data_IF_405483801102
#
_entry.id   IF_405483801102
#
_cell.length_a   1.000
_cell.length_b   1.000
_cell.length_c   1.000
_cell.angle_alpha   90.00
_cell.angle_beta   90.00
_cell.angle_gamma   90.00
#
_symmetry.space_group_name_H-M   'P 1'
#
loop_
_entity.id
_entity.type
_entity.pdbx_description
1 polymer ?
#
# COMPACT_ATOMS: atom_id res chain seq x y z
N UNK A 1 -12.28 -25.05 -14.73
CA UNK A 1 -12.60 -24.84 -13.30
C UNK A 1 -11.33 -24.21 -12.87
N UNK A 2 -9.96 -23.73 -13.49
CA UNK A 2 -9.06 -23.21 -12.86
C UNK A 2 -9.77 -21.91 -12.35
N UNK A 3 -9.93 -21.16 -13.41
CA UNK A 3 -10.88 -19.34 -12.77
C UNK A 3 -11.37 -19.29 -11.48
N UNK A 4 -12.10 -20.42 -10.84
CA UNK A 4 -12.70 -20.01 -9.62
C UNK A 4 -11.55 -20.18 -8.82
N UNK A 5 -10.58 -20.67 -8.92
CA UNK A 5 -9.46 -21.05 -7.97
C UNK A 5 -8.60 -19.70 -7.56
N UNK A 6 -8.26 -19.25 -8.55
CA UNK A 6 -7.70 -17.95 -8.70
C UNK A 6 -8.73 -16.85 -8.46
N UNK A 7 -9.44 -17.02 -8.46
CA UNK A 7 -10.96 -15.96 -7.98
C UNK A 7 -11.32 -15.68 -6.44
N UNK A 8 -10.61 -17.32 -5.73
CA UNK A 8 -10.59 -17.09 -3.96
C UNK A 8 -9.64 -16.99 -3.61
N UNK A 9 -8.27 -16.90 -4.72
CA UNK A 9 -6.86 -16.58 -4.27
C UNK A 9 -6.39 -14.82 -3.49
N UNK A 10 -7.07 -14.16 -5.43
CA UNK A 10 -7.19 -12.98 -5.00
C UNK A 10 -7.97 -11.96 -3.98
N UNK A 11 -9.37 -12.49 -3.99
CA UNK A 11 -9.96 -12.10 -3.21
C UNK A 11 -9.59 -12.46 -1.60
N UNK A 12 -8.69 -13.59 -1.24
CA UNK A 12 -8.30 -14.69 -0.28
C UNK A 12 -7.34 -13.56 0.01
N UNK A 13 -6.47 -12.77 -0.75
CA UNK A 13 -4.83 -11.98 -0.41
C UNK A 13 -5.64 -10.54 0.14
N UNK A 14 -6.67 -9.70 -0.92
CA UNK A 14 -7.48 -8.62 0.03
C UNK A 14 -7.99 -8.81 1.18
N UNK A 15 -8.43 -9.42 1.04
CA UNK A 15 -9.59 -9.99 2.35
C UNK A 15 -9.02 -10.29 3.51
N UNK A 16 -7.49 -11.08 3.33
CA UNK A 16 -6.57 -12.04 4.05
C UNK A 16 -6.03 -10.76 4.91
N UNK A 17 -5.46 -10.06 3.50
CA UNK A 17 -4.79 -8.53 3.77
C UNK A 17 -5.64 -7.61 5.29
N UNK A 18 -6.80 -7.09 4.52
CA UNK A 18 -7.64 -5.97 5.69
C UNK A 18 -8.39 -7.10 6.62
N UNK A 19 -8.36 -8.17 6.71
CA UNK A 19 -8.59 -9.01 7.90
C UNK A 19 -7.97 -9.10 8.73
N UNK A 20 -6.53 -9.45 8.63
CA UNK A 20 -5.46 -9.22 9.79
C UNK A 20 -4.83 -8.05 9.60
N UNK A 21 -4.85 -7.17 9.00
CA UNK A 21 -4.96 -5.59 9.31
C UNK A 21 -5.69 -5.37 10.55
N UNK A 22 -7.29 -5.25 10.10
CA UNK A 22 -8.44 -5.33 11.65
C UNK A 22 -7.82 -6.26 12.60
N UNK A 23 -7.73 -7.11 12.63
CA UNK A 23 -7.44 -8.34 14.00
C UNK A 23 -6.08 -7.32 14.34
N UNK A 24 -4.96 -6.69 13.65
CA UNK A 24 -3.84 -6.25 14.32
C UNK A 24 -4.28 -5.13 15.09
N UNK A 25 -5.22 -3.87 14.37
CA UNK A 25 -5.64 -2.82 15.35
C UNK A 25 -6.54 -3.37 16.14
N UNK A 26 -7.53 -4.43 16.57
CA UNK A 26 -8.32 -5.14 17.47
C UNK A 26 -7.53 -4.81 18.59
N UNK A 27 -6.00 -6.09 18.19
CA UNK A 27 -5.24 -6.35 19.28
C UNK A 27 -4.63 -5.42 19.84
N UNK A 28 -3.77 -4.04 19.04
CA UNK A 28 -3.51 -3.17 19.31
C UNK A 28 -4.41 -2.21 20.19
N UNK A 29 -5.68 -2.40 19.99
CA UNK A 29 -6.93 -1.49 20.87
C UNK A 29 -7.13 -2.00 22.23
N UNK A 30 -6.71 -3.44 22.22
CA UNK A 30 -7.07 -4.02 23.47
C UNK A 30 -5.78 -4.07 24.35
N UNK A 31 -4.76 -3.51 24.04
CA UNK A 31 -3.37 -3.25 24.76
C UNK A 31 -3.44 -1.95 24.89
N UNK A 32 -4.30 -1.09 24.81
CA UNK A 32 -4.45 0.10 24.91
C UNK A 32 -3.58 1.38 24.02
N UNK A 33 -3.38 0.71 22.87
CA UNK A 33 -2.33 1.50 21.71
C UNK A 33 -3.06 1.59 20.25
N UNK A 34 -2.26 2.68 19.18
CA UNK A 34 -3.06 2.59 18.29
C UNK A 34 -1.78 1.85 16.97
N UNK A 35 -2.30 1.79 15.72
CA UNK A 35 -1.79 1.71 14.85
C UNK A 35 -0.22 3.01 14.44
N UNK A 36 -0.90 4.09 14.83
CA UNK A 36 0.19 5.51 14.14
C UNK A 36 1.14 5.30 15.72
N UNK A 37 0.46 4.62 16.88
CA UNK A 37 1.74 5.09 18.12
C UNK A 37 2.65 3.74 17.85
N UNK A 38 2.42 2.80 17.16
CA UNK A 38 3.39 1.35 17.25
C UNK A 38 4.08 1.33 15.68
N UNK A 39 3.24 2.37 14.99
CA UNK A 39 3.98 2.06 13.37
C UNK A 39 4.93 3.55 13.44
N UNK A 40 4.86 4.49 14.17
CA UNK A 40 5.40 5.52 13.76
C UNK A 40 6.85 5.35 13.23
N UNK A 41 7.74 5.98 12.66
CA UNK A 41 8.86 5.81 12.14
C UNK A 41 9.72 6.32 13.15
N UNK A 42 9.51 7.78 13.87
CA UNK A 42 10.12 7.85 14.99
C UNK A 42 10.33 7.27 16.12
N UNK A 43 9.23 6.50 16.36
CA UNK A 43 9.07 4.99 17.33
C UNK A 43 9.94 4.39 16.99
N UNK A 44 9.79 3.70 15.68
CA UNK A 44 10.50 2.42 15.21
C UNK A 44 11.99 2.65 14.82
N UNK A 45 12.23 3.52 14.80
CA UNK A 45 13.76 4.17 14.68
C UNK A 45 14.66 4.17 16.00
N UNK A 46 13.95 4.18 17.23
CA UNK A 46 14.37 4.06 18.37
C UNK A 46 14.02 3.27 19.44
N UNK A 47 12.95 2.58 18.86
CA UNK A 47 12.70 1.52 19.82
C UNK A 47 12.27 0.41 19.39
N UNK A 48 12.32 -0.21 18.01
CA UNK A 48 12.88 -1.18 17.38
C UNK A 48 13.63 -2.33 17.45
N UNK A 49 13.95 -3.70 17.50
CA UNK A 49 15.03 -4.33 17.21
C UNK A 49 15.77 -4.19 15.56
N UNK A 50 14.93 -3.67 14.98
CA UNK A 50 15.24 -3.64 13.46
C UNK A 50 15.32 -2.40 13.06
N UNK A 51 15.82 -1.54 13.26
CA UNK A 51 15.26 0.25 13.08
C UNK A 51 15.76 0.58 11.80
N UNK A 52 16.66 -0.32 10.70
CA UNK A 52 16.68 -0.37 9.65
C UNK A 52 14.92 -0.60 8.97
N UNK A 53 14.44 -1.00 9.32
CA UNK A 53 13.05 -1.41 8.64
C UNK A 53 12.22 -0.71 9.27
N UNK A 54 12.48 0.60 10.20
CA UNK A 54 11.27 1.58 10.63
C UNK A 54 10.46 2.04 9.14
N UNK A 55 10.74 2.49 8.26
CA UNK A 55 10.63 3.19 7.23
C UNK A 55 9.45 2.22 6.28
N UNK A 56 10.39 1.12 5.93
CA UNK A 56 9.34 -0.12 5.26
C UNK A 56 8.19 -0.29 5.69
N UNK A 57 8.07 -0.26 6.95
CA UNK A 57 7.38 -0.82 8.02
C UNK A 57 6.07 0.49 8.06
N UNK A 58 6.83 1.78 8.37
CA UNK A 58 5.58 3.14 8.15
C UNK A 58 4.95 2.81 7.10
N UNK A 59 5.78 3.13 6.19
CA UNK A 59 5.30 2.89 4.29
C UNK A 59 3.85 2.18 4.40
N UNK A 60 4.52 0.84 4.84
CA UNK A 60 3.29 -0.31 4.42
C UNK A 60 2.07 -0.16 5.31
N UNK A 61 2.41 0.26 6.87
CA UNK A 61 1.28 0.48 7.51
C UNK A 61 0.13 1.80 6.73
N UNK A 62 0.80 2.34 6.28
CA UNK A 62 0.09 3.58 5.90
C UNK A 62 -1.08 3.33 4.60
N UNK A 63 0.00 2.90 4.21
CA UNK A 63 -0.78 2.29 2.79
C UNK A 63 -1.87 1.06 3.45
N UNK A 64 -1.77 0.27 3.85
CA UNK A 64 -2.56 -0.57 4.44
C UNK A 64 -3.80 -0.01 4.99
N UNK A 65 -3.52 0.80 5.40
CA UNK A 65 -5.04 1.73 6.43
C UNK A 65 -5.71 2.26 4.94
N UNK A 66 -4.78 2.97 4.26
CA UNK A 66 -6.33 3.51 3.09
C UNK A 66 -6.94 2.37 2.24
N UNK A 67 -6.07 1.32 2.57
CA UNK A 67 -6.55 0.14 1.35
C UNK A 67 -7.59 -0.70 2.04
N UNK A 68 -7.25 -0.72 3.69
CA UNK A 68 -8.25 -1.64 4.16
C UNK A 68 -9.71 -0.92 4.81
N UNK A 69 -9.23 0.91 4.58
CA UNK A 69 -10.07 1.60 5.67
C UNK A 69 -10.92 2.38 3.69
N UNK A 70 -10.63 3.48 3.53
CA UNK A 70 -11.41 4.77 2.94
C UNK A 70 -11.43 3.83 1.46
N UNK A 71 -10.37 3.23 1.00
CA UNK A 71 -9.98 2.29 -0.27
C UNK A 71 -10.45 1.29 -0.90
N UNK A 72 -11.01 0.29 0.55
CA UNK A 72 -11.83 -0.88 0.35
C UNK A 72 -12.82 -0.41 -0.38
N UNK A 73 -13.85 0.02 -0.15
CA UNK A 73 -15.40 -0.02 -0.94
C UNK A 73 -15.19 0.40 -2.69
N UNK A 74 -13.44 1.54 -2.77
CA UNK A 74 -13.76 1.62 -3.98
C UNK A 74 -12.78 0.60 -5.13
N UNK A 75 -11.78 -0.25 -4.01
CA UNK A 75 -11.32 -1.83 -4.28
C UNK A 75 -12.76 -2.61 -5.05
N UNK A 76 -13.57 -2.68 -3.68
CA UNK A 76 -14.36 -3.92 -3.58
C UNK A 76 -15.65 -3.41 -4.46
N UNK A 77 -15.95 -2.36 -5.40
CA UNK A 77 -17.13 -1.71 -6.18
C UNK A 77 -16.19 -2.31 -7.43
N UNK A 78 -15.04 -2.35 -7.35
CA UNK A 78 -14.40 -2.54 -9.02
C UNK A 78 -13.80 -3.67 -8.90
N UNK A 79 -14.44 -4.92 -8.01
CA UNK A 79 -13.08 -6.02 -7.90
C UNK A 79 -13.26 -6.42 -9.10
N UNK A 80 -13.44 -7.00 -9.68
CA UNK A 80 -13.27 -7.73 -11.65
C UNK A 80 -12.01 -6.99 -12.35
N UNK A 81 -11.62 -5.73 -12.03
CA UNK A 81 -10.51 -4.71 -12.50
C UNK A 81 -9.62 -5.16 -11.06
N UNK A 82 -10.01 -5.14 -9.92
CA UNK A 82 -8.50 -5.04 -8.78
C UNK A 82 -8.01 -6.45 -9.00
N UNK A 83 -8.86 -7.58 -9.29
CA UNK A 83 -8.06 -9.07 -9.70
C UNK A 83 -7.39 -9.31 -11.34
N UNK A 84 -7.48 -7.94 -11.95
CA UNK A 84 -6.63 -8.07 -13.55
C UNK A 84 -5.43 -7.54 -13.06
N UNK A 85 -5.72 -6.59 -12.24
CA UNK A 85 -4.11 -5.85 -11.78
C UNK A 85 -3.42 -6.33 -10.36
N UNK A 86 -3.70 -6.54 -9.74
CA UNK A 86 -2.93 -7.81 -8.93
C UNK A 86 -2.74 -9.15 -9.83
N UNK A 87 -3.39 -9.49 -10.44
CA UNK A 87 -3.03 -10.75 -11.12
C UNK A 87 -1.61 -10.65 -12.63
N UNK A 88 -2.34 -9.51 -13.37
CA UNK A 88 -1.27 -8.85 -14.02
C UNK A 88 -0.12 -7.95 -14.30
N UNK A 89 -0.44 -7.40 -13.01
CA UNK A 89 0.85 -6.15 -13.02
C UNK A 89 1.11 -5.84 -11.87
N UNK A 90 1.34 -6.78 -10.29
CA UNK A 90 1.58 -6.98 -9.04
C UNK A 90 3.33 -6.61 -9.39
N UNK A 91 4.07 -7.11 -10.60
CA UNK A 91 5.31 -6.83 -10.32
C UNK A 91 5.65 -5.55 -11.05
N UNK A 92 4.76 -5.12 -11.72
CA UNK A 92 4.88 -3.34 -11.88
C UNK A 92 4.76 -2.60 -10.94
N UNK A 93 3.73 -2.45 -9.78
CA UNK A 93 4.03 -2.07 -8.61
C UNK A 93 4.68 -2.55 -7.64
N UNK A 94 5.31 -3.79 -7.63
CA UNK A 94 6.22 -4.17 -6.77
C UNK A 94 7.60 -3.00 -7.26
N UNK A 95 7.60 -2.88 -8.31
CA UNK A 95 8.61 -1.73 -9.86
C UNK A 95 8.44 -0.86 -8.91
N UNK A 96 6.96 -0.22 -9.05
CA UNK A 96 6.83 1.44 -8.58
C UNK A 96 7.58 1.64 -6.90
N UNK A 97 7.46 0.91 -6.04
CA UNK A 97 7.83 0.44 -4.69
C UNK A 97 9.33 1.07 -4.10
N UNK A 98 9.90 0.17 -5.47
CA UNK A 98 11.54 -0.59 -5.73
C UNK A 98 12.23 0.58 -5.99
N UNK A 99 11.60 1.17 -6.72
CA UNK A 99 11.87 2.75 -7.82
C UNK A 99 12.31 3.91 -6.87
N UNK A 100 11.04 3.70 -6.52
CA UNK A 100 10.78 5.06 -5.63
C UNK A 100 11.62 4.75 -4.11
N UNK A 101 11.89 3.77 -3.45
CA UNK A 101 12.63 3.73 -2.25
C UNK A 101 14.01 3.72 -2.51
N UNK A 102 14.73 3.51 -3.62
CA UNK A 102 16.38 3.26 -4.14
C UNK A 102 16.42 4.77 -4.36
N UNK A 103 15.69 5.54 -5.18
CA UNK A 103 15.54 6.85 -5.82
C UNK A 103 15.88 7.73 -4.50
N UNK A 104 14.93 7.03 -3.60
CA UNK A 104 14.42 8.37 -2.58
C UNK A 104 16.37 8.09 -1.39
N UNK A 105 16.58 6.67 -1.16
CA UNK A 105 17.81 6.54 -0.98
C UNK A 105 19.21 7.58 -1.40
N UNK A 106 19.03 7.22 -2.72
CA UNK A 106 19.85 7.80 -3.29
C UNK A 106 20.30 9.68 -3.53
N UNK A 107 18.94 9.85 -3.37
CA UNK A 107 18.76 11.63 -3.57
C UNK A 107 17.86 11.96 -3.01
N UNK A 108 17.27 11.75 -1.15
CA UNK A 108 16.00 12.56 -0.94
C UNK A 108 15.58 13.64 -1.08
N UNK A 109 16.33 15.07 -1.58
CA UNK A 109 16.04 15.90 -1.85
C UNK A 109 15.19 16.13 -3.21
N UNK A 110 15.12 15.12 -4.05
CA UNK A 110 14.47 15.10 -5.15
C UNK A 110 13.03 14.59 -4.79
N UNK A 111 13.02 14.06 -3.48
CA UNK A 111 11.64 13.09 -3.05
C UNK A 111 9.96 13.35 -3.68
N UNK A 112 9.75 14.43 -3.41
CA UNK A 112 8.56 14.95 -4.01
C UNK A 112 8.47 14.22 -5.72
N UNK A 113 9.63 14.73 -6.51
CA UNK A 113 9.39 14.12 -7.29
C UNK A 113 9.52 12.61 -7.84
N UNK A 114 10.03 11.79 -6.55
CA UNK A 114 10.25 10.30 -6.65
C UNK A 114 8.65 10.08 -6.22
N UNK A 115 7.96 11.03 -4.64
CA UNK A 115 6.26 10.69 -4.97
C UNK A 115 5.96 10.76 -6.05
N UNK A 116 5.71 11.48 -7.07
CA UNK A 116 4.89 12.14 -8.28
C UNK A 116 4.86 10.51 -9.27
N UNK A 117 6.32 10.32 -9.72
CA UNK A 117 6.59 9.45 -10.33
C UNK A 117 6.16 8.38 -9.77
N UNK A 118 6.19 7.92 -8.63
CA UNK A 118 5.58 6.13 -7.57
C UNK A 118 4.08 6.42 -8.53
N UNK A 119 3.57 7.85 -7.77
CA UNK A 119 1.89 7.93 -8.15
C UNK A 119 1.52 7.42 -9.19
N UNK A 120 2.18 8.24 -10.37
CA UNK A 120 2.15 8.03 -11.68
C UNK A 120 2.43 6.50 -12.48
N UNK A 121 3.31 5.88 -11.57
CA UNK A 121 3.68 4.37 -12.18
C UNK A 121 2.46 3.28 -11.48
N UNK A 122 2.43 3.42 -10.19
CA UNK A 122 1.38 2.93 -9.62
C UNK A 122 -0.09 3.26 -10.42
N UNK A 123 -0.51 4.02 -10.46
CA UNK A 123 -1.79 4.55 -10.75
C UNK A 123 -1.64 3.87 -12.34
N UNK A 124 -0.83 3.89 -13.42
CA UNK A 124 -0.98 3.03 -14.42
C UNK A 124 -1.15 1.46 -14.40
N UNK A 125 -1.14 0.99 -13.77
CA UNK A 125 -0.95 -0.68 -13.64
C UNK A 125 -2.60 -0.53 -13.85
N UNK A 126 -3.85 0.07 -13.17
CA UNK A 126 -5.05 0.09 -13.32
C UNK A 126 -5.39 0.50 -14.88
N UNK A 127 -4.66 2.03 -15.47
CA UNK A 127 -4.59 2.00 -17.03
C UNK A 127 -4.35 1.06 -17.93
N UNK A 128 -3.61 0.20 -17.62
CA UNK A 128 -2.91 -0.75 -18.33
C UNK A 128 -4.06 -2.24 -18.58
N UNK A 129 -5.15 -2.22 -17.54
CA UNK A 129 -5.48 -3.35 -17.41
C UNK A 129 -7.15 -2.41 -18.02
N UNK A 130 -7.51 -1.58 -18.44
CA UNK A 130 -8.27 -0.89 -19.10
C UNK A 130 -9.64 -0.38 -17.69
N UNK A 131 -9.13 -0.40 -16.77
CA UNK A 131 -9.88 -0.13 -15.81
C UNK A 131 -10.24 1.06 -15.31
N UNK A 132 -11.62 1.21 -14.57
CA UNK A 132 -12.23 2.97 -14.35
C UNK A 132 -11.22 3.48 -13.55
N UNK A 133 -11.42 5.22 -13.87
CA UNK A 133 -11.07 6.00 -13.36
C UNK A 133 -10.30 6.09 -11.82
N UNK A 134 -11.54 6.02 -11.20
CA UNK A 134 -11.45 5.34 -9.81
C UNK A 134 -10.17 4.51 -9.54
N UNK A 135 -10.14 3.64 -10.18
CA UNK A 135 -8.69 2.12 -10.22
C UNK A 135 -7.83 3.08 -9.98
N UNK A 136 -7.81 4.40 -11.07
CA UNK A 136 -6.54 5.13 -11.32
C UNK A 136 -6.71 5.96 -9.78
N UNK A 137 -7.54 6.50 -9.39
CA UNK A 137 -7.20 7.04 -8.01
C UNK A 137 -6.71 6.63 -7.25
N UNK A 138 -7.46 5.08 -6.81
CA UNK A 138 -7.33 4.28 -5.72
C UNK A 138 -5.39 3.78 -5.79
N UNK A 139 -4.76 3.50 -7.04
CA UNK A 139 -3.45 2.67 -7.11
C UNK A 139 -2.84 4.81 -6.93
N UNK A 140 -3.05 5.24 -7.35
CA UNK A 140 -2.52 7.09 -6.43
C UNK A 140 -2.99 7.40 -5.43
N UNK A 141 -3.71 7.55 -4.74
CA UNK A 141 -3.67 7.74 -2.91
C UNK A 141 -3.18 6.50 -2.12
N UNK A 142 -3.23 4.87 -2.86
CA UNK A 142 -2.14 4.29 -2.10
C UNK A 142 -0.54 4.28 -1.97
N UNK A 143 -0.42 4.71 -3.23
CA UNK A 143 0.85 5.30 -3.98
C UNK A 143 1.44 6.54 -2.95
N UNK A 144 0.45 7.55 -2.69
CA UNK A 144 0.54 9.00 -2.18
C UNK A 144 0.22 8.45 -0.31
N UNK A 145 0.33 7.02 0.24
CA UNK A 145 -0.11 7.18 1.78
C UNK A 145 1.27 6.77 2.00
N UNK A 146 1.74 5.26 1.20
CA UNK A 146 2.99 4.94 1.17
C UNK A 146 3.80 5.67 1.55
N UNK A 147 4.28 6.94 0.86
CA UNK A 147 4.99 7.81 0.82
C UNK A 147 4.78 8.70 1.71
N UNK A 148 3.88 9.14 2.33
CA UNK A 148 3.20 10.56 3.80
C UNK A 148 4.29 10.08 4.76
N UNK A 149 4.73 8.80 5.19
CA UNK A 149 4.84 8.89 6.10
C UNK A 149 6.65 9.56 6.68
N UNK A 150 7.50 9.56 5.01
CA UNK A 150 8.39 10.56 4.94
C UNK A 150 8.34 11.56 3.78
N UNK A 151 7.50 11.62 3.10
CA UNK A 151 7.49 12.73 2.62
C UNK A 151 5.82 14.02 2.88
N UNK A 152 5.54 14.01 3.81
CA UNK A 152 4.42 14.68 3.96
C UNK A 152 4.77 16.02 4.62
N UNK A 153 5.16 16.87 3.43
CA UNK A 153 5.57 18.38 3.51
C UNK A 153 5.51 18.66 2.10
#
# INVERSE_FOLDING_TARGET
>A
MLGKLVFLAVIGVFLVDATAYNSMVQCLSDASTTTFECFDIGYLLTHSSAPNQAYSYGFLMSMLQYQCGAGFYLASDNWQCMQRIYNGKNATMYGCITDFVLNAQEDPKRGCNYVQTGMDCFSKASTLQGCPDELKYYGCESFRQYSLPQFAR
#
